data_IF_032922922124
#
_entry.id   IF_032922922124
#
_cell.length_a   1.000
_cell.length_b   1.000
_cell.length_c   1.000
_cell.angle_alpha   90.00
_cell.angle_beta   90.00
_cell.angle_gamma   90.00
#
_symmetry.space_group_name_H-M   'P 1'
#
loop_
_entity.id
_entity.type
_entity.pdbx_description
1 polymer ?
#
# COMPACT_ATOMS: atom_id res chain seq x y z
N UNK A 1 -14.02 -23.60 19.37
CA UNK A 1 -15.17 -22.68 18.32
C UNK A 1 -14.43 -21.48 18.61
N UNK A 2 -14.01 -20.98 17.18
CA UNK A 2 -13.73 -18.80 17.95
C UNK A 2 -15.05 -18.68 18.13
N UNK A 3 -14.85 -17.65 19.45
CA UNK A 3 -16.44 -16.82 19.92
C UNK A 3 -16.69 -15.84 18.55
N UNK A 4 -18.03 -15.80 18.18
CA UNK A 4 -18.47 -15.03 17.37
C UNK A 4 -18.83 -13.44 18.30
N UNK A 5 -18.59 -12.38 18.44
CA UNK A 5 -18.89 -10.78 19.19
C UNK A 5 -20.18 -10.61 17.91
N UNK A 6 -21.11 -9.79 18.29
CA UNK A 6 -22.12 -8.90 17.64
C UNK A 6 -22.05 -7.51 17.72
N UNK A 7 -21.57 -7.02 17.53
CA UNK A 7 -21.56 -5.21 17.39
C UNK A 7 -22.57 -4.65 16.39
N UNK A 8 -22.72 -3.37 16.68
CA UNK A 8 -23.85 -2.15 15.60
C UNK A 8 -22.78 -1.30 15.43
N UNK A 9 -22.61 -0.94 14.37
CA UNK A 9 -22.09 0.41 13.26
C UNK A 9 -22.99 0.87 12.45
N UNK A 10 -22.91 2.81 12.95
CA UNK A 10 -23.60 3.44 12.46
C UNK A 10 -22.50 3.34 10.57
N UNK A 11 -22.98 3.68 9.84
CA UNK A 11 -22.64 4.18 8.46
C UNK A 11 -23.26 5.24 7.37
N UNK A 12 -22.76 6.13 6.53
CA UNK A 12 -23.27 7.05 6.23
C UNK A 12 -24.20 6.03 4.63
N UNK A 13 -25.35 6.71 4.48
CA UNK A 13 -26.21 6.03 3.51
C UNK A 13 -25.53 5.66 2.19
N UNK A 14 -25.24 6.60 1.51
CA UNK A 14 -23.93 6.10 0.49
C UNK A 14 -23.46 5.34 0.65
N UNK A 15 -22.25 5.55 1.30
CA UNK A 15 -21.18 4.60 1.79
C UNK A 15 -21.72 3.28 1.27
N UNK A 16 -22.98 2.95 2.43
CA UNK A 16 -23.32 1.61 2.83
C UNK A 16 -24.06 0.92 1.68
N UNK A 17 -24.61 1.75 0.62
CA UNK A 17 -25.38 1.65 -0.09
C UNK A 17 -24.27 1.06 -1.66
N UNK A 18 -23.17 2.00 -1.98
CA UNK A 18 -21.55 1.78 -2.79
C UNK A 18 -21.42 0.68 -2.21
N UNK A 19 -20.79 -0.04 -0.83
CA UNK A 19 -20.56 -0.82 -0.68
C UNK A 19 -21.51 -1.90 -1.13
N UNK A 20 -21.93 -2.32 -0.98
CA UNK A 20 -23.57 -3.48 -1.02
C UNK A 20 -23.42 -3.73 -2.12
N UNK A 21 -23.33 -2.78 -3.05
CA UNK A 21 -23.27 -2.90 -4.68
C UNK A 21 -22.12 -3.50 -4.93
N UNK A 22 -20.74 -2.94 -4.47
CA UNK A 22 -19.46 -4.03 -4.77
C UNK A 22 -19.93 -5.51 -4.43
N UNK A 23 -20.29 -5.53 -2.89
CA UNK A 23 -20.14 -6.99 -2.67
C UNK A 23 -21.24 -8.08 -3.28
N UNK A 24 -22.17 -7.71 -3.68
CA UNK A 24 -22.68 -8.32 -4.93
C UNK A 24 -22.42 -8.83 -6.17
N UNK A 25 -21.71 -7.73 -6.65
CA UNK A 25 -20.58 -7.84 -7.66
C UNK A 25 -19.87 -8.93 -7.48
N UNK A 26 -18.89 -8.49 -6.13
CA UNK A 26 -17.97 -9.48 -6.20
C UNK A 26 -18.46 -10.84 -5.54
N UNK A 27 -19.63 -11.30 -5.23
CA UNK A 27 -20.32 -12.32 -5.31
C UNK A 27 -21.06 -12.84 -3.88
N UNK A 28 -20.61 -12.26 -2.64
CA UNK A 28 -20.81 -11.99 -1.55
C UNK A 28 -22.22 -12.30 -1.05
N UNK A 29 -22.17 -13.88 -0.42
CA UNK A 29 -24.02 -13.82 0.42
C UNK A 29 -24.42 -13.39 1.12
N UNK A 30 -23.66 -12.56 2.29
CA UNK A 30 -23.16 -12.06 3.94
C UNK A 30 -22.76 -10.89 3.87
N UNK A 31 -23.22 -9.59 4.47
CA UNK A 31 -22.63 -8.28 3.93
C UNK A 31 -21.87 -8.95 5.31
N UNK A 32 -21.91 -8.97 6.76
CA UNK A 32 -21.00 -9.44 7.43
C UNK A 32 -19.72 -10.19 7.13
N UNK A 33 -19.63 -10.83 6.42
CA UNK A 33 -18.96 -11.61 5.74
C UNK A 33 -17.50 -11.18 4.96
N UNK A 34 -18.18 -9.72 4.20
CA UNK A 34 -17.72 -8.71 3.04
C UNK A 34 -17.20 -8.02 4.12
N UNK A 35 -17.72 -7.20 5.14
CA UNK A 35 -17.09 -6.36 6.63
C UNK A 35 -16.16 -6.95 7.13
N UNK A 36 -16.37 -8.49 7.58
CA UNK A 36 -14.74 -9.04 8.27
C UNK A 36 -13.71 -8.95 7.71
N UNK A 37 -13.91 -9.46 5.77
CA UNK A 37 -12.80 -9.69 4.82
C UNK A 37 -12.14 -8.47 4.72
N UNK A 38 -13.01 -7.39 4.14
CA UNK A 38 -12.51 -5.46 4.36
C UNK A 38 -11.63 -5.32 5.82
N UNK A 39 -12.58 -5.98 7.18
CA UNK A 39 -11.64 -5.75 8.25
C UNK A 39 -10.51 -6.34 7.89
N UNK A 40 -10.15 -7.52 7.97
CA UNK A 40 -8.61 -8.66 7.62
C UNK A 40 -7.85 -7.60 6.97
N UNK A 41 -8.36 -7.37 5.64
CA UNK A 41 -7.51 -6.83 4.58
C UNK A 41 -7.11 -5.13 4.86
N UNK A 42 -7.84 -4.61 5.74
CA UNK A 42 -7.50 -3.38 6.61
C UNK A 42 -6.26 -3.77 7.67
N UNK A 43 -6.41 -4.38 8.57
CA UNK A 43 -5.59 -5.18 9.48
C UNK A 43 -4.46 -5.07 8.95
N UNK A 44 -4.10 -6.32 8.09
CA UNK A 44 -3.41 -6.92 7.32
C UNK A 44 -2.35 -5.89 6.76
N UNK A 45 -2.80 -4.85 6.16
CA UNK A 45 -2.29 -3.60 5.25
C UNK A 45 -1.83 -2.96 6.55
N UNK A 46 -1.98 -2.51 7.52
CA UNK A 46 -1.41 -1.56 8.93
C UNK A 46 -0.91 -2.53 9.66
N UNK A 47 -0.53 -3.91 10.02
CA UNK A 47 -0.20 -4.93 11.03
C UNK A 47 1.33 -4.74 10.93
N UNK A 48 1.80 -4.82 9.91
CA UNK A 48 3.15 -4.71 9.55
C UNK A 48 4.17 -3.65 10.12
N UNK A 49 3.40 -2.33 10.14
CA UNK A 49 3.67 -1.40 11.04
C UNK A 49 4.15 -1.00 11.96
N UNK A 50 3.44 -1.70 12.70
CA UNK A 50 4.04 -1.93 14.04
C UNK A 50 4.80 -3.57 14.47
N UNK A 51 5.09 -3.82 13.63
CA UNK A 51 6.07 -5.26 13.52
C UNK A 51 7.44 -5.02 13.51
N UNK A 52 8.19 -5.47 14.35
CA UNK A 52 9.73 -5.53 14.19
C UNK A 52 10.05 -6.75 13.37
N UNK A 53 9.53 -7.47 13.08
CA UNK A 53 9.89 -8.55 11.75
C UNK A 53 10.47 -8.11 10.69
N UNK A 54 10.93 -8.95 10.30
CA UNK A 54 11.59 -8.67 8.42
C UNK A 54 9.77 -9.21 7.69
N UNK A 55 9.96 -8.32 6.64
CA UNK A 55 8.68 -8.74 5.55
C UNK A 55 9.29 -8.44 4.20
N UNK A 56 8.59 -8.79 3.13
CA UNK A 56 8.26 -8.86 1.51
C UNK A 56 7.83 -7.85 1.69
N UNK A 57 7.88 -7.13 0.73
CA UNK A 57 6.95 -5.96 0.26
C UNK A 57 7.18 -5.05 -1.29
N UNK A 58 6.15 -4.62 -1.49
CA UNK A 58 6.62 -3.55 -2.77
C UNK A 58 5.73 -2.31 -2.92
N UNK A 59 6.67 -1.17 -3.02
CA UNK A 59 6.48 0.12 -3.51
C UNK A 59 5.72 0.59 -4.82
N UNK A 60 4.43 0.72 -5.02
CA UNK A 60 4.43 1.38 -6.27
C UNK A 60 3.81 2.58 -5.79
N UNK A 61 5.02 3.64 -6.70
CA UNK A 61 5.43 4.72 -7.15
C UNK A 61 4.70 5.20 -8.19
N UNK A 62 3.89 6.39 -7.84
CA UNK A 62 3.62 7.30 -9.27
C UNK A 62 4.46 8.58 -9.08
N UNK A 63 5.00 8.88 -10.37
CA UNK A 63 6.05 10.41 -9.88
C UNK A 63 5.75 10.91 -11.54
N UNK A 64 5.87 12.41 -11.20
CA UNK A 64 6.40 13.44 -12.62
C UNK A 64 8.11 13.60 -12.81
N UNK A 65 7.99 12.99 -13.94
CA UNK A 65 9.58 12.84 -14.21
C UNK A 65 10.00 14.39 -14.46
N UNK A 66 9.34 15.35 -15.05
CA UNK A 66 9.40 16.37 -15.56
C UNK A 66 9.77 17.66 -14.24
N UNK A 67 9.27 16.82 -13.30
CA UNK A 67 9.92 17.73 -12.16
C UNK A 67 11.06 17.68 -11.54
N UNK A 68 11.73 18.92 -11.69
CA UNK A 68 13.16 18.84 -11.64
C UNK A 68 13.74 18.21 -10.84
N UNK A 69 14.57 17.04 -10.72
CA UNK A 69 15.49 16.77 -9.35
C UNK A 69 14.53 15.31 -8.85
N UNK A 70 13.70 15.21 -9.50
CA UNK A 70 12.16 14.30 -8.99
C UNK A 70 13.44 12.55 -8.76
N UNK A 71 13.98 12.73 -10.27
CA UNK A 71 14.26 10.92 -10.73
C UNK A 71 15.21 11.11 -9.84
N UNK A 72 15.96 12.03 -9.57
CA UNK A 72 17.94 12.03 -9.22
C UNK A 72 17.57 11.63 -7.46
N UNK A 73 16.63 12.41 -7.06
CA UNK A 73 16.27 12.23 -5.54
C UNK A 73 15.89 10.38 -5.57
N UNK A 74 15.08 10.45 -6.19
CA UNK A 74 14.61 9.29 -6.12
C UNK A 74 15.39 7.90 -5.82
N UNK A 75 16.50 7.96 -7.37
CA UNK A 75 17.94 7.11 -7.45
C UNK A 75 18.88 7.56 -6.37
N UNK A 76 18.85 8.47 -5.83
CA UNK A 76 20.04 8.93 -4.85
C UNK A 76 19.37 7.82 -3.71
N UNK A 77 17.85 7.74 -3.12
CA UNK A 77 17.40 7.30 -1.94
C UNK A 77 17.27 5.99 -2.23
N UNK A 78 17.05 5.23 -3.50
CA UNK A 78 17.02 4.04 -3.67
C UNK A 78 18.91 3.23 -3.77
N UNK A 79 19.57 3.96 -3.79
CA UNK A 79 20.72 3.17 -3.77
C UNK A 79 21.05 3.73 -2.02
N UNK A 80 20.75 4.66 -1.27
CA UNK A 80 20.78 4.84 0.46
C UNK A 80 20.70 3.07 1.19
N UNK A 81 19.35 3.25 0.32
CA UNK A 81 18.55 1.97 0.74
C UNK A 81 18.47 0.70 0.12
N UNK A 82 19.70 0.62 -0.59
CA UNK A 82 19.94 -0.56 -1.49
C UNK A 82 20.18 -1.84 -0.91
N UNK A 83 20.71 -2.03 0.36
CA UNK A 83 20.20 -3.29 1.06
C UNK A 83 18.54 -3.97 1.65
N UNK A 84 17.54 -2.84 1.60
CA UNK A 84 16.30 -3.14 1.43
C UNK A 84 15.80 -3.38 -0.01
N UNK A 85 16.02 -3.45 -1.25
CA UNK A 85 15.48 -3.09 -2.09
C UNK A 85 16.07 -4.34 -3.02
N UNK A 86 15.38 -5.50 -3.62
CA UNK A 86 15.75 -6.48 -4.55
C UNK A 86 15.94 -5.95 -5.79
N UNK A 87 14.52 -5.14 -6.38
CA UNK A 87 14.57 -4.93 -7.89
C UNK A 87 13.68 -3.83 -8.02
N UNK A 88 13.66 -2.62 -8.97
CA UNK A 88 12.95 -1.60 -9.26
C UNK A 88 12.77 -2.15 -10.61
N UNK A 89 11.33 -1.84 -10.86
CA UNK A 89 10.97 -1.79 -12.43
C UNK A 89 10.17 -0.07 -12.83
N UNK A 90 10.63 0.37 -13.75
CA UNK A 90 10.25 1.66 -14.76
C UNK A 90 9.26 1.65 -15.42
N UNK A 91 8.19 2.34 -15.37
CA UNK A 91 7.00 2.59 -16.57
C UNK A 91 6.80 3.46 -16.53
N UNK A 92 7.11 4.13 -18.13
CA UNK A 92 6.41 5.63 -18.59
C UNK A 92 4.85 5.00 -18.80
N UNK A 93 3.96 6.27 -17.98
CA UNK A 93 2.75 5.92 -18.17
C UNK A 93 2.37 6.88 -19.73
N UNK A 94 2.67 7.97 -19.70
CA UNK A 94 2.69 9.16 -20.61
C UNK A 94 3.89 10.06 -20.51
N UNK A 95 3.52 11.12 -21.30
CA UNK A 95 4.71 12.02 -21.28
C UNK A 95 5.38 12.69 -19.84
N UNK A 96 4.59 12.92 -19.00
CA UNK A 96 5.24 13.04 -17.63
C UNK A 96 5.06 12.16 -16.30
N UNK A 97 4.54 11.37 -16.54
CA UNK A 97 4.08 10.08 -15.27
C UNK A 97 4.90 9.40 -15.86
N UNK A 98 5.73 8.76 -14.29
CA UNK A 98 6.32 7.31 -14.53
C UNK A 98 5.46 6.37 -13.39
N UNK A 99 5.26 4.97 -13.11
CA UNK A 99 5.13 4.13 -12.40
C UNK A 99 6.78 3.76 -11.90
N UNK A 100 6.56 3.95 -10.62
CA UNK A 100 7.36 2.79 -9.92
C UNK A 100 7.49 1.55 -9.09
N UNK A 101 7.97 0.11 -9.48
CA UNK A 101 7.58 -1.10 -8.27
C UNK A 101 8.57 -0.98 -7.75
N UNK A 102 9.00 -0.79 -6.38
CA UNK A 102 10.31 -1.02 -6.27
C UNK A 102 9.80 -2.24 -5.18
N UNK A 103 10.43 -3.56 -5.45
CA UNK A 103 10.24 -4.83 -4.45
C UNK A 103 11.44 -4.74 -3.21
N UNK A 104 11.04 -4.95 -2.25
CA UNK A 104 11.46 -5.06 -0.92
C UNK A 104 11.42 -5.71 0.15
N UNK A 105 12.72 -6.37 0.81
CA UNK A 105 12.71 -7.27 1.73
C UNK A 105 13.64 -6.11 3.00
N UNK A 106 12.92 -6.75 4.07
CA UNK A 106 14.01 -6.12 5.46
C UNK A 106 13.31 -5.75 6.69
N UNK A 107 13.70 -5.40 7.35
CA UNK A 107 12.68 -4.81 8.37
C UNK A 107 11.44 -4.01 8.14
N UNK A 108 10.18 -4.43 8.48
CA UNK A 108 9.15 -3.61 8.96
C UNK A 108 9.43 -1.79 9.15
N UNK A 109 10.25 -1.95 10.06
CA UNK A 109 10.76 -0.75 10.30
C UNK A 109 10.90 0.68 9.22
N UNK A 110 12.36 -0.10 8.58
CA UNK A 110 12.84 0.63 8.09
C UNK A 110 12.17 0.56 6.61
N UNK A 111 11.49 -0.58 5.97
CA UNK A 111 10.82 -0.12 4.44
C UNK A 111 9.30 0.91 4.62
N UNK A 112 8.83 0.97 6.39
CA UNK A 112 8.33 2.16 6.55
C UNK A 112 8.76 3.86 6.42
N UNK A 113 10.05 3.27 6.68
CA UNK A 113 10.99 4.74 6.65
C UNK A 113 11.13 5.23 5.29
N UNK A 114 11.58 4.09 4.29
CA UNK A 114 11.73 4.45 3.13
C UNK A 114 10.51 4.88 2.49
N UNK A 115 9.30 4.18 2.46
CA UNK A 115 8.13 4.37 2.05
C UNK A 115 7.68 6.25 2.47
N UNK A 116 7.81 6.23 3.75
CA UNK A 116 7.64 8.05 4.15
C UNK A 116 8.97 8.81 3.60
N UNK A 117 9.77 8.73 3.47
CA UNK A 117 10.89 9.15 2.74
C UNK A 117 10.54 9.63 1.13
N UNK A 118 10.30 8.72 0.57
CA UNK A 118 9.67 8.43 -1.11
C UNK A 118 8.44 9.45 -1.15
N UNK A 119 7.35 9.30 -0.34
CA UNK A 119 5.91 9.69 -0.35
C UNK A 119 6.56 11.49 -0.06
N UNK A 120 7.94 11.57 0.89
CA UNK A 120 8.11 13.14 0.62
C UNK A 120 8.28 14.45 -0.07
N UNK A 121 8.98 13.23 -1.03
CA UNK A 121 9.80 14.05 -2.57
C UNK A 121 9.14 14.69 -3.05
N UNK A 122 9.24 15.98 -3.70
CA UNK A 122 8.55 16.69 -4.75
C UNK A 122 8.30 15.94 -6.05
N UNK A 123 7.22 15.70 -6.65
CA UNK A 123 6.73 15.27 -7.47
C UNK A 123 6.13 13.71 -7.41
N UNK A 124 6.37 13.38 -6.52
CA UNK A 124 5.58 11.82 -6.26
C UNK A 124 4.20 12.30 -6.00
N UNK A 125 3.69 11.51 -7.15
CA UNK A 125 1.75 11.90 -6.83
C UNK A 125 1.33 10.81 -5.47
N UNK A 126 1.29 9.30 -6.05
CA UNK A 126 0.62 8.47 -5.14
C UNK A 126 1.92 7.85 -4.61
N UNK A 127 1.96 7.32 -3.74
CA UNK A 127 2.37 5.85 -3.41
C UNK A 127 1.50 5.05 -2.70
N UNK A 128 1.73 3.57 -2.98
CA UNK A 128 1.08 2.59 -2.02
C UNK A 128 2.24 1.49 -1.85
N UNK A 129 1.84 1.24 -0.49
CA UNK A 129 2.85 0.23 0.07
C UNK A 129 2.16 -1.56 -0.08
N UNK A 130 2.61 -2.67 -0.52
CA UNK A 130 1.59 -3.71 -0.06
C UNK A 130 2.63 -4.52 0.57
N UNK A 131 2.42 -4.93 1.48
CA UNK A 131 3.34 -6.01 2.62
C UNK A 131 2.77 -7.37 2.00
N UNK A 132 3.48 -8.48 2.16
CA UNK A 132 3.36 -9.91 2.74
C UNK A 132 4.23 -10.14 3.77
N UNK A 133 3.30 -11.01 5.06
CA UNK A 133 4.18 -11.55 6.15
C UNK A 133 4.65 -12.98 5.41
N UNK A 134 6.12 -12.83 5.83
CA UNK A 134 6.85 -14.04 5.18
C UNK A 134 6.62 -15.83 6.91
#
# INVERSE_FOLDING_TARGET
MKKIIRAGVSFPKDLLEEFDKIIRIKGYKKRSKAICDAMRLYISNYKWEESEDKVIGVIALIYDHEVRGTADILTELEHTYGELIISTMHVHLDERNCLELIALKGLAKEIKGLADKLMSIRGVKQLKLLTAAT
#
